data_IF_313965900911
#
_entry.id   IF_313965900911
#
_cell.length_a   1.000
_cell.length_b   1.000
_cell.length_c   1.000
_cell.angle_alpha   90.00
_cell.angle_beta   90.00
_cell.angle_gamma   90.00
#
_symmetry.space_group_name_H-M   'P 1'
#
loop_
_entity.id
_entity.type
_entity.pdbx_description
1 polymer ?
#
# COMPACT_ATOMS: atom_id res chain seq x y z
N UNK A 1 17.73 -4.30 -10.21
CA UNK A 1 17.41 -4.25 -8.49
C UNK A 1 15.81 -4.82 -7.38
N UNK A 2 15.05 -5.71 -8.70
CA UNK A 2 13.59 -5.52 -8.15
C UNK A 2 13.06 -7.13 -7.68
N UNK A 3 14.13 -8.01 -7.75
CA UNK A 3 14.59 -9.41 -7.19
C UNK A 3 14.66 -9.58 -5.54
N UNK A 4 14.80 -8.37 -4.67
CA UNK A 4 15.35 -8.66 -3.29
C UNK A 4 13.97 -7.65 -2.68
N UNK A 5 13.12 -7.49 -3.33
CA UNK A 5 11.67 -6.23 -2.77
C UNK A 5 10.67 -7.65 -1.99
N UNK A 6 10.54 -8.30 -0.72
CA UNK A 6 9.80 -9.04 0.09
C UNK A 6 9.48 -8.36 -0.69
N UNK A 7 7.91 -9.85 -1.12
CA UNK A 7 6.71 -10.18 -1.23
C UNK A 7 5.79 -8.92 -0.61
N UNK A 8 5.68 -8.62 0.44
CA UNK A 8 4.96 -7.77 1.58
C UNK A 8 4.60 -6.76 0.44
N UNK A 9 5.97 -6.02 0.27
CA UNK A 9 6.19 -4.50 0.09
C UNK A 9 6.23 -4.37 -1.52
N UNK A 10 5.97 -5.74 -2.44
CA UNK A 10 5.41 -5.75 -3.68
C UNK A 10 3.78 -5.20 -3.73
N UNK A 11 2.86 -6.35 -2.72
CA UNK A 11 1.77 -5.77 -2.39
C UNK A 11 1.98 -4.45 -2.09
N UNK A 12 2.25 -3.98 -1.09
CA UNK A 12 2.12 -2.13 -0.54
C UNK A 12 2.31 -1.41 -1.53
N UNK A 13 2.90 -1.69 -1.86
CA UNK A 13 3.20 -0.86 -3.67
C UNK A 13 2.19 -0.71 -4.90
N UNK A 14 2.18 -2.01 -4.68
CA UNK A 14 0.36 -2.31 -5.92
C UNK A 14 -0.42 -1.35 -5.54
N UNK A 15 -1.14 -1.85 -4.46
CA UNK A 15 -1.98 -1.00 -3.49
C UNK A 15 -2.10 0.60 -3.02
N UNK A 16 -0.96 1.12 -2.94
CA UNK A 16 -0.06 2.32 -3.22
C UNK A 16 -0.58 3.46 -4.63
N UNK A 17 -0.04 2.49 -5.84
CA UNK A 17 -0.20 2.85 -6.73
C UNK A 17 -1.64 3.67 -7.46
N UNK A 18 -2.79 2.04 -6.60
CA UNK A 18 -3.99 2.42 -6.75
C UNK A 18 -4.62 3.44 -6.31
N UNK A 19 -4.21 3.51 -4.66
CA UNK A 19 -4.81 4.73 -3.91
C UNK A 19 -4.26 5.75 -4.43
N UNK A 20 -3.11 6.08 -5.48
CA UNK A 20 -2.51 7.23 -5.74
C UNK A 20 -3.07 7.88 -7.19
N UNK A 21 -3.76 6.60 -7.91
CA UNK A 21 -4.93 6.63 -9.39
C UNK A 21 -5.72 7.48 -8.79
N UNK A 22 -6.47 6.72 -7.65
CA UNK A 22 -7.84 6.87 -6.99
C UNK A 22 -8.03 8.96 -6.37
N UNK A 23 -6.84 9.19 -5.93
CA UNK A 23 -6.25 10.34 -5.70
C UNK A 23 -6.15 11.20 -6.91
N UNK A 24 -5.86 11.06 -7.76
CA UNK A 24 -6.09 11.36 -9.00
C UNK A 24 -7.10 11.82 -9.99
N UNK A 25 -7.57 10.92 -9.90
CA UNK A 25 -9.03 11.04 -10.31
C UNK A 25 -10.39 11.84 -9.68
N UNK A 26 -9.57 12.08 -8.18
CA UNK A 26 -10.41 13.11 -7.18
C UNK A 26 -9.92 14.61 -7.54
N UNK A 27 -8.50 14.50 -7.89
CA UNK A 27 -8.07 15.95 -8.13
C UNK A 27 -8.79 16.43 -9.41
N UNK A 28 -8.93 15.39 -10.76
CA UNK A 28 -9.31 15.55 -11.52
C UNK A 28 -10.85 16.02 -11.92
N UNK A 29 -11.35 15.21 -10.98
CA UNK A 29 -12.87 15.55 -10.41
C UNK A 29 -13.20 17.27 -10.06
N UNK A 30 -12.17 17.58 -9.55
CA UNK A 30 -12.39 18.91 -9.13
C UNK A 30 -13.05 18.82 -7.60
N UNK A 31 -12.92 17.40 -6.87
CA UNK A 31 -13.22 17.33 -5.52
C UNK A 31 -12.02 17.79 -4.70
N UNK A 32 -10.95 18.22 -4.93
CA UNK A 32 -10.02 18.42 -3.73
C UNK A 32 -9.53 19.90 -4.52
N UNK A 33 -9.41 20.70 -3.13
CA UNK A 33 -9.34 22.01 -2.98
C UNK A 33 -7.56 22.61 -4.13
N UNK A 34 -7.56 22.87 -4.95
CA UNK A 34 -6.65 23.36 -5.75
C UNK A 34 -4.96 23.96 -5.14
N UNK A 35 -5.11 24.12 -3.37
CA UNK A 35 -3.79 24.27 -3.18
C UNK A 35 -2.90 23.08 -2.93
N UNK A 36 -1.70 23.39 -2.91
CA UNK A 36 -0.68 22.01 -3.08
C UNK A 36 -0.65 21.23 -1.98
N UNK A 37 -0.59 22.10 -0.91
CA UNK A 37 -0.88 21.07 0.57
C UNK A 37 -1.49 20.17 0.89
N UNK A 38 -2.83 21.16 0.18
CA UNK A 38 -3.88 19.58 0.44
C UNK A 38 -3.95 18.77 -0.90
N UNK A 39 -3.53 18.83 -1.91
CA UNK A 39 -3.08 17.88 -2.91
C UNK A 39 -2.04 16.69 -2.29
N UNK A 40 -0.59 17.44 -1.53
CA UNK A 40 0.22 16.38 -0.32
C UNK A 40 -0.42 15.56 0.02
N UNK A 41 -1.55 16.42 1.44
CA UNK A 41 -1.60 15.53 2.17
C UNK A 41 -3.17 14.43 1.89
N UNK A 42 -3.72 14.72 0.51
CA UNK A 42 -4.88 13.77 -0.27
C UNK A 42 -3.53 13.03 -0.82
N UNK A 43 -2.61 12.84 -1.31
CA UNK A 43 -1.63 11.84 -2.31
C UNK A 43 -0.96 11.18 -0.62
N UNK A 44 -0.43 11.81 0.29
CA UNK A 44 0.26 11.01 1.61
C UNK A 44 -1.16 10.20 1.95
N UNK A 45 -2.15 10.77 2.31
CA UNK A 45 -3.68 9.80 2.82
C UNK A 45 -3.89 8.61 1.73
N UNK A 46 -3.94 9.06 0.62
CA UNK A 46 -4.64 8.05 -0.30
C UNK A 46 -3.85 6.99 -0.89
N UNK A 47 -2.33 7.52 -0.59
CA UNK A 47 -0.65 6.60 -1.59
C UNK A 47 -0.39 6.00 -0.44
N UNK A 48 -0.22 6.64 0.67
CA UNK A 48 0.70 6.12 2.03
C UNK A 48 -0.03 5.28 2.83
N UNK A 49 -1.60 5.64 3.26
CA UNK A 49 -2.20 4.40 3.91
C UNK A 49 -2.73 3.71 3.61
N UNK A 50 -2.47 3.44 2.08
CA UNK A 50 -2.86 2.38 1.55
C UNK A 50 -1.55 1.25 1.25
N UNK A 51 -0.84 1.90 1.02
CA UNK A 51 0.92 1.27 0.75
C UNK A 51 1.07 0.34 2.60
N UNK A 52 0.65 1.50 3.64
CA UNK A 52 0.92 1.01 4.95
C UNK A 52 -0.21 -0.68 5.47
N UNK A 53 -1.08 -0.01 5.29
CA UNK A 53 -2.36 -1.28 5.28
C UNK A 53 -2.05 -2.30 4.60
N UNK A 54 -1.70 -2.40 3.17
CA UNK A 54 -1.57 -3.41 2.30
C UNK A 54 -0.25 -4.43 2.88
N UNK A 55 0.81 -3.49 3.02
CA UNK A 55 2.12 -3.96 3.43
C UNK A 55 1.95 -4.95 4.37
N UNK A 56 1.15 -4.52 5.63
CA UNK A 56 1.03 -5.28 7.23
C UNK A 56 0.36 -6.03 7.18
N UNK A 57 -0.79 -6.37 5.99
CA UNK A 57 -1.99 -7.27 5.95
C UNK A 57 -0.99 -8.44 5.06
N UNK A 58 -0.35 -8.17 4.54
CA UNK A 58 0.74 -9.02 3.56
C UNK A 58 1.40 -9.34 4.62
N UNK A 59 2.08 -8.94 5.55
CA UNK A 59 3.14 -8.92 6.53
C UNK A 59 2.64 -10.19 7.20
N UNK A 60 1.26 -10.11 7.71
CA UNK A 60 0.48 -10.64 8.69
C UNK A 60 0.49 -12.20 8.42
N UNK A 61 -0.14 -11.95 7.01
CA UNK A 61 -0.60 -13.31 6.22
C UNK A 61 0.64 -14.43 5.68
N UNK A 62 1.91 -13.62 5.58
CA UNK A 62 3.20 -13.99 5.54
C UNK A 62 3.83 -14.97 6.74
N UNK A 63 3.77 -13.99 7.85
CA UNK A 63 4.00 -14.60 9.28
C UNK A 63 3.32 -15.57 9.50
N UNK A 64 1.56 -15.86 9.33
CA UNK A 64 0.74 -17.20 9.34
C UNK A 64 1.30 -18.30 8.81
N UNK A 65 1.63 -17.73 7.28
CA UNK A 65 1.86 -18.99 6.70
C UNK A 65 3.04 -19.71 7.34
N UNK A 66 4.41 -18.77 7.53
CA UNK A 66 5.53 -19.30 7.89
C UNK A 66 5.22 -19.98 9.41
N UNK A 67 4.59 -19.62 10.49
CA UNK A 67 4.51 -20.30 11.51
C UNK A 67 3.53 -21.39 11.29
N UNK A 68 2.73 -21.61 10.52
CA UNK A 68 1.85 -23.10 10.13
C UNK A 68 2.94 -24.09 9.52
N UNK A 69 3.70 -23.38 8.30
CA UNK A 69 4.80 -24.22 7.95
C UNK A 69 5.73 -25.01 9.26
N UNK A 70 6.18 -24.36 9.85
CA UNK A 70 6.82 -25.21 11.20
C UNK A 70 6.34 -25.68 11.88
N UNK A 71 5.17 -25.88 12.19
CA UNK A 71 4.19 -26.62 13.36
C UNK A 71 3.94 -27.69 12.35
N UNK A 72 4.34 -27.90 10.83
CA UNK A 72 3.77 -29.13 10.07
C UNK A 72 4.61 -29.93 10.17
N UNK A 73 6.02 -29.39 10.17
CA UNK A 73 7.46 -30.52 10.52
C UNK A 73 7.58 -31.03 11.63
N UNK A 74 6.78 -30.59 12.62
CA UNK A 74 6.82 -31.86 14.16
C UNK A 74 6.26 -32.76 14.22
#
# INVERSE_FOLDING_TARGET
MWHRLNTPVKIGLSFAALGMALVIVGIIRGNVPLHPANMAVALLIGGGMWFLVSWAVATAAIDVETDMEHVDEQ
#
